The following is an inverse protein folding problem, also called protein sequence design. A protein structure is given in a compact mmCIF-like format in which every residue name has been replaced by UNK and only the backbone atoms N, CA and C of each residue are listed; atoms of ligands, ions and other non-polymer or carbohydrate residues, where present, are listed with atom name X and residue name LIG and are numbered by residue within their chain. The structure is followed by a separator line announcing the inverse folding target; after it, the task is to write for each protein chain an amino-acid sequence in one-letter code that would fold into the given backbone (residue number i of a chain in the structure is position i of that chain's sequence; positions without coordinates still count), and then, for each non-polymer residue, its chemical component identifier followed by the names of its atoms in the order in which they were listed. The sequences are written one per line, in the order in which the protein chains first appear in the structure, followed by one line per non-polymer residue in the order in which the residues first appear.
data_IF_855094395706
#
_entry.id   IF_855094395706
#
_cell.length_a   1.000
_cell.length_b   1.000
_cell.length_c   1.000
_cell.angle_alpha   90.00
_cell.angle_beta   90.00
_cell.angle_gamma   90.00
#
_symmetry.space_group_name_H-M   'P 1'
#
loop_
_entity.id
_entity.type
_entity.pdbx_description
1 polymer ?
#
# COMPACT_ATOMS: atom_id res chain seq x y z
N UNK A 1 29.37 -9.12 -26.92
CA UNK A 1 27.80 -9.39 -25.82
C UNK A 1 27.60 -7.97 -25.00
N UNK A 2 26.82 -7.52 -25.41
CA UNK A 2 26.25 -5.94 -24.85
C UNK A 2 24.72 -6.58 -24.07
N UNK A 3 24.86 -6.74 -22.71
CA UNK A 3 23.32 -6.92 -22.07
C UNK A 3 23.02 -5.66 -22.25
N UNK A 4 22.12 -5.04 -22.66
CA UNK A 4 21.27 -3.95 -22.35
C UNK A 4 20.69 -3.75 -20.73
N UNK A 5 21.03 -2.93 -20.66
CA UNK A 5 20.58 -2.64 -19.21
C UNK A 5 19.68 -2.29 -18.56
N UNK A 6 19.11 -3.03 -18.71
CA UNK A 6 17.18 -2.73 -18.64
C UNK A 6 17.08 -2.11 -17.17
N UNK A 7 16.08 -1.45 -17.72
CA UNK A 7 15.62 -0.85 -16.47
C UNK A 7 15.68 -1.27 -14.70
N UNK A 8 16.47 -0.68 -13.81
CA UNK A 8 16.32 -0.99 -12.27
C UNK A 8 14.86 -1.70 -11.84
N UNK A 9 14.54 -2.56 -11.37
CA UNK A 9 13.09 -3.14 -11.47
C UNK A 9 12.53 -1.88 -10.11
N UNK A 10 13.72 -1.84 -9.14
CA UNK A 10 12.81 -1.24 -7.93
C UNK A 10 12.53 0.59 -8.79
N UNK A 11 13.47 1.21 -9.02
CA UNK A 11 13.46 2.25 -10.20
C UNK A 11 12.07 2.16 -11.27
N UNK A 12 12.18 1.34 -11.72
CA UNK A 12 10.35 0.75 -12.46
C UNK A 12 9.24 1.04 -11.54
N UNK A 13 9.15 0.30 -10.37
CA UNK A 13 8.40 0.37 -9.69
C UNK A 13 8.28 1.79 -8.61
N UNK A 14 9.21 2.48 -8.70
CA UNK A 14 8.86 3.95 -7.86
C UNK A 14 8.29 4.84 -9.06
N UNK A 15 9.23 4.74 -10.10
CA UNK A 15 8.42 5.66 -11.15
C UNK A 15 7.10 5.77 -11.29
N UNK A 16 6.82 4.04 -12.07
CA UNK A 16 4.80 3.87 -11.97
C UNK A 16 4.28 4.27 -10.32
N UNK A 17 4.40 4.34 -9.08
CA UNK A 17 3.84 4.58 -8.42
C UNK A 17 3.32 6.50 -8.00
N UNK A 18 5.04 6.93 -8.70
CA UNK A 18 5.30 8.21 -8.65
C UNK A 18 4.42 9.07 -9.64
N UNK A 19 4.35 8.10 -10.96
CA UNK A 19 3.76 8.79 -12.02
C UNK A 19 2.31 8.97 -11.45
N UNK A 20 1.58 7.27 -11.26
CA UNK A 20 0.27 7.47 -11.05
C UNK A 20 -0.37 8.57 -9.95
N UNK A 21 0.69 8.86 -8.63
CA UNK A 21 0.47 9.92 -8.22
C UNK A 21 0.22 11.62 -8.27
N UNK A 22 1.49 12.03 -8.89
CA UNK A 22 1.41 12.90 -10.08
C UNK A 22 0.72 13.52 -10.98
N UNK A 23 0.90 12.43 -11.97
CA UNK A 23 0.15 12.77 -13.29
C UNK A 23 -1.60 12.17 -13.55
N UNK A 24 -2.01 11.06 -12.69
CA UNK A 24 -3.05 10.49 -13.01
C UNK A 24 -4.48 11.42 -12.74
N UNK A 25 -5.59 11.39 -12.96
CA UNK A 25 -6.60 12.38 -13.08
C UNK A 25 -7.11 11.89 -11.53
N UNK A 26 -6.78 10.15 -11.46
CA UNK A 26 -7.61 9.77 -10.46
C UNK A 26 -7.26 9.91 -8.51
N UNK A 27 -5.86 10.84 -8.49
CA UNK A 27 -5.10 11.16 -7.08
C UNK A 27 -5.95 12.94 -6.71
N UNK A 28 -7.22 12.44 -6.58
CA UNK A 28 -8.17 13.70 -6.68
C UNK A 28 -8.83 13.63 -5.06
N UNK A 29 -8.93 14.76 -4.19
CA UNK A 29 -9.60 14.96 -3.29
C UNK A 29 -11.03 14.70 -3.48
N UNK A 30 -11.80 15.04 -4.60
CA UNK A 30 -13.08 15.04 -5.09
C UNK A 30 -14.17 16.42 -4.51
N UNK A 31 -14.88 17.04 -5.03
CA UNK A 31 -15.52 18.01 -4.74
C UNK A 31 -15.99 18.67 -3.50
N UNK A 32 -15.91 19.82 -2.92
CA UNK A 32 -16.24 20.79 -3.62
C UNK A 32 -14.31 21.51 -4.06
N UNK A 33 -13.43 20.76 -3.47
CA UNK A 33 -11.89 20.37 -4.11
C UNK A 33 -11.38 20.36 -5.21
N UNK A 34 -10.97 20.52 -6.10
CA UNK A 34 -10.62 20.59 -7.22
C UNK A 34 -8.80 20.26 -7.27
N UNK A 35 -8.54 19.97 -6.28
CA UNK A 35 -7.38 19.50 -5.48
C UNK A 35 -6.80 18.12 -5.30
N UNK A 36 -5.42 17.99 -5.73
CA UNK A 36 -4.77 16.42 -5.31
C UNK A 36 -4.85 15.88 -3.83
N UNK A 37 -5.46 14.45 -3.98
CA UNK A 37 -5.52 14.16 -2.43
C UNK A 37 -4.54 13.97 -1.93
N UNK A 38 -2.97 13.26 -2.41
CA UNK A 38 -1.62 13.48 -2.02
C UNK A 38 -0.80 14.12 -3.01
N UNK A 39 0.43 14.94 -2.23
CA UNK A 39 1.59 15.05 -2.66
C UNK A 39 2.32 13.31 -3.17
N UNK A 40 3.56 13.80 -3.17
CA UNK A 40 4.55 12.43 -3.92
C UNK A 40 4.68 12.02 -3.11
N UNK A 41 4.70 10.70 -3.66
CA UNK A 41 4.68 9.26 -2.21
C UNK A 41 6.38 9.10 -2.36
N UNK A 42 6.76 8.37 -1.37
CA UNK A 42 7.47 7.27 -0.99
C UNK A 42 7.57 5.84 -1.02
N UNK A 43 8.37 5.34 -1.76
CA UNK A 43 8.50 3.77 -1.74
C UNK A 43 9.28 3.05 -1.42
N UNK A 44 9.11 2.33 -0.72
CA UNK A 44 10.01 1.14 0.25
C UNK A 44 9.61 0.12 -0.38
N UNK A 45 10.84 -1.13 -0.42
CA UNK A 45 10.43 -2.52 -0.39
C UNK A 45 11.48 -3.16 0.48
N UNK A 46 10.81 -4.17 0.71
CA UNK A 46 10.98 -5.02 2.42
C UNK A 46 11.17 -6.46 1.18
N UNK A 47 12.09 -7.31 1.61
CA UNK A 47 11.87 -8.99 1.58
C UNK A 47 11.01 -9.86 2.18
N UNK A 48 10.21 -10.52 1.40
CA UNK A 48 8.82 -11.81 1.91
C UNK A 48 9.41 -12.38 3.10
N UNK A 49 10.53 -12.43 2.93
CA UNK A 49 11.72 -13.15 4.29
C UNK A 49 12.09 -12.13 5.29
N UNK A 50 11.91 -11.32 5.45
CA UNK A 50 12.39 -10.53 6.77
C UNK A 50 11.61 -10.97 8.16
N UNK A 51 12.13 -11.27 8.81
CA UNK A 51 12.03 -12.12 10.05
C UNK A 51 10.46 -11.13 11.01
N UNK A 52 10.70 -9.63 10.53
CA UNK A 52 9.97 -8.95 10.86
C UNK A 52 8.19 -9.11 11.17
N UNK A 53 8.10 -9.61 9.86
CA UNK A 53 6.99 -9.89 9.34
C UNK A 53 6.51 -11.54 10.03
N UNK A 54 7.14 -11.94 10.48
CA UNK A 54 6.65 -12.95 11.59
C UNK A 54 6.21 -12.93 12.75
N UNK A 55 7.70 -11.99 13.61
CA UNK A 55 7.34 -11.18 14.93
C UNK A 55 5.89 -10.17 15.06
N UNK A 56 5.11 -9.97 13.58
CA UNK A 56 4.00 -9.22 14.02
C UNK A 56 2.69 -10.55 14.47
N UNK A 57 2.84 -11.52 14.25
CA UNK A 57 2.15 -12.83 14.18
C UNK A 57 1.90 -12.56 15.93
N UNK A 58 3.26 -12.51 16.42
CA UNK A 58 3.34 -12.30 17.75
C UNK A 58 3.31 -10.90 18.79
N UNK A 59 2.86 -9.70 17.85
CA UNK A 59 2.70 -8.43 18.38
C UNK A 59 1.19 -8.41 18.38
N UNK A 60 1.04 -8.84 16.95
CA UNK A 60 -0.39 -8.10 16.93
C UNK A 60 -2.15 -9.41 16.73
N UNK A 61 -1.19 -10.48 16.68
CA UNK A 61 -2.07 -11.45 16.27
C UNK A 61 -1.50 -12.70 15.82
N UNK A 62 -2.19 -14.21 16.15
CA UNK A 62 -1.66 -15.22 15.20
C UNK A 62 -2.24 -15.00 13.61
N UNK A 63 -3.65 -14.55 13.52
CA UNK A 63 -4.39 -14.09 12.28
C UNK A 63 -3.77 -13.42 11.40
N UNK A 64 -2.59 -12.34 11.79
CA UNK A 64 -1.79 -11.33 11.18
C UNK A 64 -1.07 -12.48 9.90
N UNK A 65 -1.03 -11.62 8.37
CA UNK A 65 -0.59 -13.07 7.54
C UNK A 65 0.84 -12.30 7.48
N UNK A 66 1.44 -13.40 6.94
CA UNK A 66 3.18 -12.76 6.32
C UNK A 66 2.77 -12.50 5.31
N UNK A 67 3.81 -12.26 4.46
CA UNK A 67 3.80 -11.99 3.18
C UNK A 67 3.53 -13.42 2.33
N UNK A 68 4.20 -14.33 2.38
CA UNK A 68 3.91 -15.93 2.14
C UNK A 68 2.90 -16.43 1.92
N UNK A 69 2.10 -16.07 3.33
CA UNK A 69 0.83 -16.80 3.60
C UNK A 69 -0.32 -16.06 2.18
N UNK A 70 -0.31 -14.94 2.35
CA UNK A 70 -1.21 -14.12 1.84
C UNK A 70 -1.02 -14.16 0.32
N UNK A 71 0.42 -14.64 -0.17
CA UNK A 71 0.98 -14.97 -1.50
C UNK A 71 0.22 -16.64 -1.77
N UNK A 72 -0.01 -17.27 -0.84
CA UNK A 72 -0.19 -19.06 -1.24
C UNK A 72 -1.81 -18.89 -1.57
N UNK A 73 -2.32 -17.99 -0.51
CA UNK A 73 -3.75 -18.09 -0.52
C UNK A 73 -4.19 -17.49 -2.08
N UNK A 74 -3.74 -16.16 -2.56
CA UNK A 74 -3.94 -15.32 -3.90
C UNK A 74 -3.76 -16.92 -4.81
N UNK A 75 -2.41 -17.13 -4.88
CA UNK A 75 -1.92 -17.67 -5.97
C UNK A 75 -1.84 -19.46 -5.42
N UNK A 76 -2.43 -20.25 -5.32
CA UNK A 76 -2.98 -22.09 -4.84
C UNK A 76 -1.99 -22.54 -5.89
N UNK A 77 -0.80 -23.50 -5.33
CA UNK A 77 -0.54 -24.28 -6.38
C UNK A 77 1.02 -23.43 -7.07
N UNK A 78 1.38 -22.29 -6.48
CA UNK A 78 2.59 -21.65 -6.90
C UNK A 78 3.72 -22.14 -6.14
N UNK A 79 4.78 -22.44 -6.40
CA UNK A 79 5.68 -23.01 -5.72
C UNK A 79 6.52 -21.38 -5.37
N UNK A 80 6.70 -20.93 -4.49
CA UNK A 80 7.56 -19.76 -4.19
C UNK A 80 7.51 -20.36 -2.84
N UNK A 81 9.07 -19.75 -2.00
CA UNK A 81 9.55 -19.42 -0.73
C UNK A 81 9.28 -17.56 -0.53
N UNK A 82 9.18 -17.39 1.07
CA UNK A 82 9.19 -16.18 1.54
C UNK A 82 10.39 -15.34 0.77
N UNK A 83 11.70 -16.09 0.27
CA UNK A 83 12.54 -15.50 0.13
C UNK A 83 12.29 -14.58 -1.24
N UNK A 84 11.30 -15.85 -2.29
CA UNK A 84 11.38 -14.91 -3.45
C UNK A 84 10.56 -13.73 -3.47
N UNK A 85 9.60 -13.77 -2.45
CA UNK A 85 8.54 -12.34 -2.43
C UNK A 85 9.38 -10.96 -2.48
N UNK A 86 8.72 -9.91 -2.98
CA UNK A 86 9.22 -8.29 -2.54
C UNK A 86 7.44 -7.85 -1.73
N UNK A 87 7.31 -7.28 -0.56
CA UNK A 87 6.77 -6.03 -0.38
C UNK A 87 7.07 -4.71 -0.97
N UNK A 88 6.01 -4.31 -1.54
CA UNK A 88 6.13 -3.39 -2.08
C UNK A 88 5.17 -1.98 -1.58
N UNK A 89 5.68 -1.37 -0.41
CA UNK A 89 5.19 -0.54 0.64
C UNK A 89 5.15 1.26 -0.17
N UNK A 90 4.54 1.83 0.06
CA UNK A 90 4.05 3.63 -0.40
C UNK A 90 3.87 3.98 0.73
N UNK A 91 3.94 5.34 1.21
CA UNK A 91 3.95 6.31 1.63
C UNK A 91 2.91 7.35 0.84
N UNK A 92 1.62 7.68 1.00
CA UNK A 92 1.30 8.41 0.20
C UNK A 92 0.59 10.26 1.35
N UNK A 93 1.48 11.35 1.19
CA UNK A 93 1.98 12.25 2.13
C UNK A 93 0.36 13.32 1.30
N UNK A 94 -0.32 14.16 2.71
CA UNK A 94 -1.29 14.61 2.97
C UNK A 94 -0.40 16.06 2.50
N UNK A 95 -1.19 16.66 1.20
CA UNK A 95 -0.84 17.90 0.65
C UNK A 95 -0.53 19.09 1.75
N UNK A 96 -0.02 19.87 1.09
CA UNK A 96 0.39 21.33 2.15
C UNK A 96 -1.01 21.91 2.44
N UNK A 97 -1.88 21.87 1.30
CA UNK A 97 -3.33 22.54 1.92
C UNK A 97 -3.99 21.53 2.44
N UNK A 98 -4.31 20.44 2.65
CA UNK A 98 -4.89 19.77 3.53
C UNK A 98 -4.34 19.59 5.18
N UNK A 99 -3.07 19.31 5.17
CA UNK A 99 -2.52 19.72 6.53
C UNK A 99 -2.60 21.41 6.95
N UNK A 100 -2.64 22.29 6.03
CA UNK A 100 -2.23 23.56 6.76
C UNK A 100 -4.11 24.11 7.10
N UNK A 101 -5.16 23.17 5.90
CA UNK A 101 -6.40 23.86 6.86
C UNK A 101 -7.10 22.63 8.00
N UNK A 102 -5.87 21.51 8.44
CA UNK A 102 -6.65 20.79 9.56
C UNK A 102 -5.65 21.31 10.78
N UNK A 103 -4.93 22.01 10.32
CA UNK A 103 -4.09 22.55 11.75
C UNK A 103 -5.01 23.73 12.50
N UNK A 104 -5.76 24.44 11.59
CA UNK A 104 -6.19 25.06 12.46
C UNK A 104 -7.49 24.92 12.67
N UNK A 105 -7.99 23.62 12.61
CA UNK A 105 -8.62 22.98 13.81
C UNK A 105 -8.99 22.72 15.02
N UNK A 106 -9.88 22.66 15.74
CA UNK A 106 -9.46 22.37 17.19
C UNK A 106 -10.31 21.33 17.97
N UNK A 107 -11.45 20.88 17.41
CA UNK A 107 -12.25 20.20 17.79
C UNK A 107 -12.63 18.82 16.16
N UNK A 108 -12.93 19.12 15.05
CA UNK A 108 -12.87 18.15 14.74
C UNK A 108 -12.26 18.32 13.04
N UNK A 109 -11.76 17.67 12.40
CA UNK A 109 -10.91 17.23 11.43
C UNK A 109 -11.67 18.31 10.06
N UNK A 110 -10.56 18.79 9.14
CA UNK A 110 -10.89 19.80 8.55
C UNK A 110 -11.84 18.76 7.58
N UNK A 111 -12.50 19.38 6.45
CA UNK A 111 -13.06 18.77 5.22
C UNK A 111 -12.45 18.02 4.22
N UNK A 112 -11.23 19.41 4.32
CA UNK A 112 -9.92 18.10 3.22
C UNK A 112 -9.39 17.21 4.23
N UNK A 113 -9.24 17.06 5.57
CA UNK A 113 -8.87 15.83 5.64
C UNK A 113 -9.68 14.78 5.70
N UNK A 114 -11.02 14.91 6.15
CA UNK A 114 -12.14 13.78 5.89
C UNK A 114 -12.24 13.19 4.75
N UNK A 115 -12.02 14.07 3.43
CA UNK A 115 -12.29 13.84 2.34
C UNK A 115 -10.94 13.02 1.83
N UNK A 116 -9.94 13.45 2.29
CA UNK A 116 -8.33 12.83 1.86
C UNK A 116 -8.12 11.17 2.47
N UNK A 117 -9.21 11.33 3.51
CA UNK A 117 -9.15 9.83 4.01
C UNK A 117 -10.36 8.68 3.94
N UNK A 118 -11.27 9.54 2.99
CA UNK A 118 -12.58 8.61 2.44
C UNK A 118 -11.79 8.21 0.88
N UNK A 119 -11.81 9.35 0.03
CA UNK A 119 -11.65 9.64 -1.17
C UNK A 119 -9.61 9.37 -1.51
N UNK A 120 -9.20 9.49 -0.75
CA UNK A 120 -7.72 9.12 -0.36
C UNK A 120 -7.51 7.68 -0.79
N UNK A 121 -8.38 7.09 0.16
CA UNK A 121 -8.73 5.78 0.07
C UNK A 121 -8.84 4.60 -1.35
N UNK A 122 -9.73 5.40 -1.70
CA UNK A 122 -10.07 4.96 -3.31
C UNK A 122 -8.78 5.21 -3.97
N UNK A 123 -8.36 7.03 -4.18
CA UNK A 123 -7.42 6.73 -4.87
C UNK A 123 -6.10 5.32 -4.84
N UNK A 124 -6.03 5.07 -3.41
CA UNK A 124 -4.79 4.00 -3.45
C UNK A 124 -5.31 2.87 -3.44
N UNK A 125 -6.33 2.58 -3.33
CA UNK A 125 -7.22 1.49 -4.38
C UNK A 125 -7.08 1.31 -5.47
N UNK A 126 -6.96 2.34 -6.25
CA UNK A 126 -6.94 2.34 -7.93
C UNK A 126 -5.58 2.17 -7.98
N UNK A 127 -4.47 2.91 -7.12
CA UNK A 127 -3.28 2.85 -7.25
C UNK A 127 -3.00 1.18 -7.19
N UNK A 128 -3.08 0.54 -5.76
CA UNK A 128 -3.20 -1.18 -5.78
C UNK A 128 -3.71 -2.26 -6.89
N UNK A 129 -4.64 -1.32 -7.85
CA UNK A 129 -4.83 -2.34 -8.45
C UNK A 129 -4.35 -2.08 -9.97
N UNK A 130 -3.36 -0.59 -10.16
CA UNK A 130 -2.88 -0.46 -11.39
C UNK A 130 -1.38 -1.39 -10.78
N UNK A 131 -0.44 -0.67 -9.69
CA UNK A 131 0.62 -1.65 -9.90
C UNK A 131 0.44 -3.30 -9.72
N UNK A 132 -0.47 -4.07 -9.17
CA UNK A 132 -0.88 -5.12 -9.62
C UNK A 132 -0.90 -5.65 -10.79
N UNK A 133 -1.57 -4.76 -11.87
CA UNK A 133 -2.12 -5.24 -13.02
C UNK A 133 -0.69 -4.97 -14.07
N UNK A 134 0.06 -3.95 -13.94
CA UNK A 134 1.33 -3.59 -14.52
C UNK A 134 2.76 -4.40 -14.07
N UNK A 135 2.50 -5.13 -12.83
CA UNK A 135 3.46 -6.08 -12.51
C UNK A 135 2.94 -7.35 -13.47
N UNK A 136 1.74 -7.36 -13.28
CA UNK A 136 1.34 -8.67 -14.43
C UNK A 136 1.33 -8.90 -15.67
N UNK A 137 1.28 -7.52 -16.12
CA UNK A 137 1.41 -7.49 -17.57
C UNK A 137 2.75 -7.71 -17.62
N UNK A 138 3.83 -7.24 -17.06
CA UNK A 138 5.77 -7.98 -16.92
C UNK A 138 5.62 -9.24 -16.66
N UNK A 139 4.96 -10.12 -16.25
CA UNK A 139 4.79 -11.53 -16.62
C UNK A 139 4.81 -12.07 -14.59
N UNK A 140 5.00 -10.93 -13.59
CA UNK A 140 4.63 -10.97 -12.43
C UNK A 140 3.69 -11.56 -11.73
N UNK A 141 3.89 -12.04 -10.91
CA UNK A 141 2.19 -12.56 -9.99
C UNK A 141 2.40 -11.39 -8.77
N UNK A 142 1.42 -10.76 -8.43
CA UNK A 142 0.98 -9.84 -7.59
C UNK A 142 -0.47 -9.82 -7.03
N UNK A 143 -0.48 -9.37 -5.81
CA UNK A 143 -1.76 -8.86 -5.24
C UNK A 143 -1.75 -8.15 -4.71
N UNK A 144 -2.57 -7.43 -4.09
CA UNK A 144 -2.72 -6.54 -2.93
C UNK A 144 -3.19 -6.79 -1.75
N UNK A 145 -2.69 -7.13 -0.42
CA UNK A 145 -3.15 -7.91 0.66
C UNK A 145 -4.91 -7.10 1.11
N UNK A 146 -5.03 -5.86 1.09
CA UNK A 146 -5.93 -4.86 1.58
C UNK A 146 -6.95 -5.44 0.45
N UNK A 147 -6.95 -5.49 -0.93
CA UNK A 147 -7.75 -6.16 -2.12
C UNK A 147 -8.09 -7.20 -1.97
N UNK A 148 -7.37 -8.03 -1.05
CA UNK A 148 -8.18 -9.87 -1.24
C UNK A 148 -9.51 -9.86 -0.53
N UNK A 149 -10.15 -11.05 -1.38
CA UNK A 149 -11.24 -11.30 -0.48
C UNK A 149 -11.32 -12.02 0.92
N UNK A 150 -10.46 -12.53 1.45
CA UNK A 150 -10.10 -12.75 2.40
C UNK A 150 -9.49 -11.72 3.49
N UNK A 151 -9.49 -10.48 3.29
CA UNK A 151 -8.82 -9.32 4.33
C UNK A 151 -9.95 -8.95 4.96
N UNK A 152 -9.48 -9.25 6.64
CA UNK A 152 -10.93 -9.14 7.95
C UNK A 152 -10.12 -7.89 8.55
N UNK A 153 -10.53 -7.55 9.12
CA UNK A 153 -10.43 -6.82 10.44
C UNK A 153 -10.91 -7.99 11.28
N UNK A 154 -10.09 -7.67 12.71
CA UNK A 154 -10.48 -8.93 13.37
C UNK A 154 -10.87 -7.96 14.91
N UNK A 155 -11.42 -8.32 15.62
CA UNK A 155 -12.13 -7.91 17.08
C UNK A 155 -10.77 -8.48 17.83
N UNK A 156 -9.97 -7.38 18.55
CA UNK A 156 -8.80 -7.84 19.62
C UNK A 156 -9.82 -7.40 20.92
N UNK A 157 -8.97 -8.52 21.78
CA UNK A 157 -9.04 -8.14 23.10
C UNK A 157 -7.95 -6.91 23.76
N UNK A 158 -6.94 -7.16 23.49
CA UNK A 158 -5.46 -5.89 23.52
C UNK A 158 -5.49 -4.85 22.44
N UNK A 159 -6.57 -4.81 21.33
CA UNK A 159 -6.14 -3.52 20.70
C UNK A 159 -7.59 -2.73 20.08
N UNK A 160 -8.35 -3.42 20.59
CA UNK A 160 -10.26 -3.57 19.93
C UNK A 160 -9.92 -4.01 18.56
N UNK A 161 -9.66 -3.26 17.81
CA UNK A 161 -9.36 -3.49 16.29
C UNK A 161 -7.84 -3.65 15.51
N UNK A 162 -8.02 -5.07 14.93
CA UNK A 162 -7.17 -5.37 13.90
C UNK A 162 -7.22 -5.80 13.09
N UNK A 163 -6.46 -6.13 12.28
CA UNK A 163 -6.45 -6.67 10.74
C UNK A 163 -5.55 -7.45 10.41
N UNK A 164 -6.11 -8.88 9.12
CA UNK A 164 -4.95 -10.04 8.80
C UNK A 164 -4.02 -9.25 8.16
N UNK A 165 -4.07 -7.75 7.70
CA UNK A 165 -2.64 -7.22 6.91
C UNK A 165 -2.56 -5.79 7.67
N UNK A 166 -1.81 -5.62 7.94
CA UNK A 166 -1.77 -3.69 8.13
C UNK A 166 -0.51 -3.00 7.49
N UNK A 167 -0.93 -2.16 6.24
CA UNK A 167 -0.40 -1.21 5.45
C UNK A 167 1.40 -0.69 6.16
N UNK A 168 0.71 -0.13 7.23
CA UNK A 168 1.72 0.47 8.05
C UNK A 168 3.04 -0.61 8.74
N UNK A 169 2.75 -1.41 8.89
CA UNK A 169 3.77 -3.02 9.79
C UNK A 169 4.16 -2.72 8.62
N UNK A 170 3.96 -3.51 7.23
CA UNK A 170 4.70 -3.70 5.93
C UNK A 170 5.35 -2.52 5.44
N UNK A 171 5.07 -1.11 5.78
CA UNK A 171 5.91 -0.59 5.54
C UNK A 171 7.28 -0.03 6.82
N UNK A 172 7.03 -0.66 7.61
CA UNK A 172 8.18 -0.37 9.21
C UNK A 172 9.26 -1.51 8.60
N UNK A 173 8.68 -2.16 8.16
CA UNK A 173 9.81 -3.23 8.20
C UNK A 173 10.22 -2.52 6.83
#
# INVERSE_FOLDING_TARGET
MNKSKGADPASWVRSLVEDFILNSPENQLGGPFREKAFDAPLVGFARGDDPLFDSLKEHVGPFHWTPLEIFQMSHPGQRVGAADLTVISWVLPQTRATRRDNRAQKVYPSERWARARIFGEEVNNKLRRHVVGELGRKGHQALAPVLSPEFKRVESDRFVFASTWWVRHAAFV
#
